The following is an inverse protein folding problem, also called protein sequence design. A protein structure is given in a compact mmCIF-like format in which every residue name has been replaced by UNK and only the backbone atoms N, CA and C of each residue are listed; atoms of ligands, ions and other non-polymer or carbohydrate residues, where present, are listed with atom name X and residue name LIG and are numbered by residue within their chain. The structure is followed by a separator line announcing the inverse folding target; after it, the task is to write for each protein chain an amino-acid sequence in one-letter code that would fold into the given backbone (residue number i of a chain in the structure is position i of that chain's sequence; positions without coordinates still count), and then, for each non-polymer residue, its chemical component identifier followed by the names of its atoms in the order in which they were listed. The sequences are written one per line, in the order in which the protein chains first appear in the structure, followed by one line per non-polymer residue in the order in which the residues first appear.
data_IF_909342241618
#
_entry.id   IF_909342241618
#
_cell.length_a   1.000
_cell.length_b   1.000
_cell.length_c   1.000
_cell.angle_alpha   90.00
_cell.angle_beta   90.00
_cell.angle_gamma   90.00
#
_symmetry.space_group_name_H-M   'P 1'
#
loop_
_entity.id
_entity.type
_entity.pdbx_description
1 polymer ?
#
# COMPACT_ATOMS: atom_id res chain seq x y z
N UNK A 1 8.98 -53.74 3.05
CA UNK A 1 8.94 -53.65 5.10
C UNK A 1 8.52 -52.73 5.34
N UNK A 2 7.25 -52.57 5.77
CA UNK A 2 6.97 -51.08 6.42
C UNK A 2 7.24 -51.36 7.95
N UNK A 3 7.44 -50.61 8.62
CA UNK A 3 7.53 -50.58 10.23
C UNK A 3 6.63 -49.92 11.00
N UNK A 4 5.91 -50.87 11.54
CA UNK A 4 4.34 -50.71 12.24
C UNK A 4 4.82 -50.60 13.86
N UNK A 5 3.62 -49.62 14.00
CA UNK A 5 3.45 -49.21 15.64
C UNK A 5 3.14 -50.32 16.17
N UNK A 6 2.86 -50.68 17.47
CA UNK A 6 2.01 -51.84 18.33
C UNK A 6 0.88 -51.85 17.63
N UNK A 7 0.38 -51.01 17.73
CA UNK A 7 -1.38 -51.06 16.80
C UNK A 7 -1.31 -51.20 15.71
N UNK A 8 -0.61 -51.78 15.20
CA UNK A 8 -0.35 -52.50 13.77
C UNK A 8 -0.25 -51.78 12.40
N UNK A 9 -0.36 -49.96 12.74
CA UNK A 9 -0.49 -48.82 11.75
C UNK A 9 1.16 -48.55 11.38
N UNK A 10 1.26 -48.28 10.19
CA UNK A 10 2.18 -47.48 9.82
C UNK A 10 2.94 -46.92 10.59
N UNK A 11 4.06 -46.96 10.92
CA UNK A 11 4.78 -45.97 11.61
C UNK A 11 5.37 -44.72 11.07
N UNK A 12 4.14 -43.56 11.25
CA UNK A 12 4.61 -42.48 11.23
C UNK A 12 5.06 -41.49 12.18
N UNK A 13 6.30 -40.92 11.74
CA UNK A 13 7.34 -39.80 12.74
C UNK A 13 6.04 -38.81 12.95
N UNK A 14 5.51 -38.97 14.83
CA UNK A 14 5.64 -37.65 15.17
C UNK A 14 6.02 -36.64 15.32
N UNK A 15 5.21 -35.84 14.08
CA UNK A 15 5.77 -34.36 14.08
C UNK A 15 6.85 -33.70 13.57
N UNK A 16 7.47 -33.30 12.59
CA UNK A 16 8.44 -32.32 12.29
C UNK A 16 7.37 -31.12 12.99
N UNK A 17 8.51 -30.37 14.09
CA UNK A 17 8.49 -29.42 14.05
C UNK A 17 8.40 -28.55 13.19
N UNK A 18 7.64 -28.47 12.16
CA UNK A 18 7.83 -27.68 11.03
C UNK A 18 7.42 -25.79 11.51
N UNK A 19 8.98 -25.43 11.57
CA UNK A 19 8.98 -23.99 12.10
C UNK A 19 8.94 -23.44 10.58
N UNK A 20 7.73 -23.52 9.63
CA UNK A 20 7.38 -23.07 8.31
C UNK A 20 5.61 -24.07 8.49
N UNK A 21 4.77 -22.78 8.72
CA UNK A 21 3.55 -23.08 8.72
C UNK A 21 3.09 -22.10 7.64
N UNK A 22 3.11 -21.98 6.50
CA UNK A 22 2.26 -20.72 5.54
C UNK A 22 1.21 -20.39 5.80
N UNK A 23 0.04 -21.21 7.07
CA UNK A 23 -0.96 -20.96 7.08
C UNK A 23 -1.08 -19.84 7.66
N UNK A 24 -2.48 -19.12 6.58
CA UNK A 24 -2.93 -17.68 7.36
C UNK A 24 -3.54 -18.05 9.20
N UNK A 25 -3.63 -19.06 9.69
CA UNK A 25 -3.80 -19.56 10.71
C UNK A 25 -2.86 -19.92 11.82
N UNK A 26 -1.76 -19.61 11.48
CA UNK A 26 -1.07 -19.43 12.84
C UNK A 26 -0.99 -18.00 13.59
N UNK A 27 -1.41 -18.40 14.83
CA UNK A 27 -1.66 -17.09 15.73
C UNK A 27 -0.15 -16.44 16.45
N UNK A 28 0.84 -16.84 15.37
CA UNK A 28 1.75 -16.01 15.94
C UNK A 28 1.89 -14.98 14.79
N UNK A 29 1.37 -14.78 14.15
CA UNK A 29 1.31 -14.45 12.50
C UNK A 29 0.64 -13.13 12.82
N UNK A 30 -0.82 -13.49 13.43
CA UNK A 30 -2.08 -12.90 13.99
C UNK A 30 -1.63 -11.67 14.54
N UNK A 31 -0.45 -12.35 15.61
CA UNK A 31 -0.43 -11.20 16.69
C UNK A 31 0.69 -10.51 16.15
N UNK A 32 1.99 -11.11 15.56
CA UNK A 32 2.71 -9.79 14.95
C UNK A 32 1.67 -8.62 13.92
N UNK A 33 1.05 -9.17 13.03
CA UNK A 33 0.10 -8.39 12.54
C UNK A 33 -0.97 -7.11 13.32
N UNK A 34 -1.57 -7.67 14.57
CA UNK A 34 -2.13 -7.02 15.71
C UNK A 34 -1.34 -5.93 16.03
N UNK A 35 -0.31 -6.40 16.46
CA UNK A 35 1.23 -4.88 16.98
C UNK A 35 1.67 -4.45 16.29
N UNK A 36 2.39 -4.47 14.97
CA UNK A 36 2.49 -3.66 14.08
C UNK A 36 1.35 -2.77 13.27
N UNK A 37 -0.19 -3.02 13.29
CA UNK A 37 -0.79 -2.14 13.01
C UNK A 37 -1.43 -1.74 14.15
N UNK A 38 -1.28 -1.52 15.33
CA UNK A 38 -1.54 -0.93 16.31
C UNK A 38 -0.08 -0.07 16.41
N UNK A 39 1.17 -0.29 16.06
CA UNK A 39 2.58 0.47 16.59
C UNK A 39 2.05 1.59 15.42
N UNK A 40 1.99 1.35 13.85
CA UNK A 40 1.39 2.15 12.84
C UNK A 40 0.41 3.25 13.17
N UNK A 41 -0.65 2.31 13.72
CA UNK A 41 -1.46 3.79 14.25
C UNK A 41 -1.13 4.60 15.43
N UNK A 42 -0.02 4.16 16.12
CA UNK A 42 0.10 4.82 17.25
C UNK A 42 1.18 6.14 16.67
N UNK A 43 2.23 5.94 16.30
CA UNK A 43 2.97 6.44 15.47
C UNK A 43 2.84 7.35 14.14
N UNK A 44 2.21 6.33 13.25
CA UNK A 44 1.73 7.08 12.01
C UNK A 44 0.97 8.02 11.76
N UNK A 45 0.55 8.52 10.16
CA UNK A 45 -0.63 9.26 10.12
C UNK A 45 -1.93 8.22 9.47
N UNK A 46 -3.08 9.29 9.39
CA UNK A 46 -4.10 9.06 8.50
C UNK A 46 -3.87 9.48 6.98
N UNK A 47 -3.62 8.71 6.17
CA UNK A 47 -3.72 9.04 4.79
C UNK A 47 -5.26 8.34 4.02
N UNK A 48 -5.37 9.59 3.28
CA UNK A 48 -6.51 9.13 2.12
C UNK A 48 -6.51 8.65 0.50
N UNK A 49 -6.46 7.74 0.59
CA UNK A 49 -6.13 6.57 -0.64
C UNK A 49 -7.08 6.81 -1.58
N UNK A 50 -7.42 7.19 -2.74
CA UNK A 50 -8.30 7.21 -4.13
C UNK A 50 -7.78 6.47 -5.16
N UNK A 51 -8.92 4.93 -5.85
CA UNK A 51 -8.38 4.26 -5.78
C UNK A 51 -8.24 4.97 -7.55
N UNK A 52 -7.96 4.07 -8.64
CA UNK A 52 -7.59 4.64 -9.93
C UNK A 52 -8.40 3.31 -10.38
N UNK A 53 -9.50 3.80 -11.42
CA UNK A 53 -9.88 3.11 -12.26
C UNK A 53 -9.19 3.62 -13.91
N UNK A 54 -8.91 2.48 -14.93
CA UNK A 54 -8.77 2.70 -16.05
C UNK A 54 -9.64 1.65 -16.64
N UNK A 55 -10.34 2.30 -17.55
CA UNK A 55 -11.09 1.46 -18.69
C UNK A 55 -9.94 1.19 -19.85
N UNK A 56 -10.44 -0.16 -20.12
CA UNK A 56 -9.43 -1.24 -21.15
C UNK A 56 -9.11 -0.72 -21.83
N UNK A 57 -10.72 0.19 -23.18
CA UNK A 57 -10.77 0.78 -24.45
C UNK A 57 -9.90 2.17 -24.46
N UNK A 58 -9.02 2.98 -23.27
CA UNK A 58 -8.46 4.24 -22.79
C UNK A 58 -7.16 3.87 -23.40
N UNK A 59 -6.27 2.39 -23.06
CA UNK A 59 -5.45 2.00 -23.01
C UNK A 59 -4.35 1.81 -24.57
N UNK A 60 -3.33 3.09 -24.60
CA UNK A 60 -2.80 3.28 -25.96
C UNK A 60 -1.80 1.70 -26.20
N UNK A 61 -2.46 0.93 -27.05
CA UNK A 61 -1.24 -0.53 -26.89
C UNK A 61 0.01 -0.11 -27.38
N UNK A 62 0.65 1.02 -27.63
CA UNK A 62 2.03 1.19 -28.81
C UNK A 62 2.62 1.69 -26.80
N UNK A 63 2.09 2.62 -26.16
CA UNK A 63 2.85 3.17 -25.21
C UNK A 63 2.83 2.68 -23.57
N UNK A 64 1.13 1.65 -23.60
CA UNK A 64 1.19 0.81 -22.47
C UNK A 64 0.60 1.96 -21.61
N UNK A 65 0.07 3.24 -22.04
CA UNK A 65 -0.60 3.96 -21.51
C UNK A 65 -1.50 4.43 -21.52
N UNK A 66 -2.13 4.77 -20.05
CA UNK A 66 -4.30 5.20 -20.31
C UNK A 66 -3.83 6.65 -20.50
N UNK A 67 -4.99 6.86 -21.17
CA UNK A 67 -5.42 8.32 -21.84
C UNK A 67 -6.15 9.25 -21.03
N UNK A 68 -6.78 8.23 -20.29
CA UNK A 68 -8.30 8.57 -19.19
C UNK A 68 -8.17 7.90 -17.70
N UNK A 69 -7.64 8.40 -16.50
CA UNK A 69 -7.46 7.99 -15.44
C UNK A 69 -8.45 8.67 -14.51
N UNK A 70 -9.25 8.02 -14.24
CA UNK A 70 -10.38 8.46 -13.42
C UNK A 70 -9.99 7.83 -11.67
N UNK A 71 -10.31 8.53 -10.85
CA UNK A 71 -10.31 8.64 -9.47
C UNK A 71 -11.46 7.97 -8.84
N UNK A 72 -11.55 7.35 -7.82
CA UNK A 72 -12.96 7.24 -7.10
C UNK A 72 -13.34 8.28 -6.31
N UNK A 73 -14.33 8.79 -6.06
CA UNK A 73 -14.70 9.98 -5.45
C UNK A 73 -14.91 10.31 -3.89
N UNK A 74 -14.83 8.98 -3.26
CA UNK A 74 -14.35 8.05 -1.45
C UNK A 74 -13.45 7.97 -1.03
N UNK A 75 -12.71 8.56 -0.88
CA UNK A 75 -11.30 8.22 -0.15
C UNK A 75 -11.35 7.15 0.72
N UNK A 76 -10.56 6.10 1.03
CA UNK A 76 -10.37 5.01 2.02
C UNK A 76 -9.26 5.43 3.00
N UNK A 77 -9.66 5.74 3.95
CA UNK A 77 -8.55 5.88 4.84
C UNK A 77 -7.42 5.13 5.36
N UNK A 78 -6.15 5.11 5.20
CA UNK A 78 -5.07 3.64 5.61
C UNK A 78 -4.49 4.70 6.23
N UNK A 79 -3.37 4.03 7.31
CA UNK A 79 -2.38 4.37 7.97
C UNK A 79 -1.28 4.15 7.69
N UNK A 80 -0.11 4.74 8.08
CA UNK A 80 1.09 4.88 7.61
C UNK A 80 2.18 5.67 7.81
N UNK A 81 3.13 4.82 8.00
CA UNK A 81 4.45 6.11 8.79
C UNK A 81 5.25 6.60 7.61
N UNK A 82 5.38 7.67 7.86
CA UNK A 82 6.46 8.22 6.35
C UNK A 82 7.02 9.31 6.64
N UNK A 83 7.72 9.96 6.42
CA UNK A 83 9.00 10.96 6.78
C UNK A 83 8.78 11.78 6.04
N UNK A 84 7.92 13.03 6.33
CA UNK A 84 7.78 14.61 5.39
C UNK A 84 9.20 15.02 5.34
N UNK A 85 9.70 15.01 3.98
CA UNK A 85 11.15 15.53 3.43
C UNK A 85 10.67 16.95 2.90
N UNK A 86 10.97 17.85 3.42
CA UNK A 86 10.73 19.31 3.25
C UNK A 86 11.05 19.48 1.43
N UNK A 87 10.17 20.21 0.89
CA UNK A 87 10.44 20.45 -0.74
C UNK A 87 11.96 21.20 -1.23
N UNK A 88 12.70 19.90 -1.64
CA UNK A 88 14.34 20.89 -1.64
C UNK A 88 14.84 20.40 -3.34
N UNK A 89 14.02 21.90 -3.63
CA UNK A 89 14.68 22.47 -5.45
C UNK A 89 16.15 22.17 -5.35
N UNK A 90 16.52 21.05 -5.77
CA UNK A 90 18.45 21.02 -5.98
C UNK A 90 18.61 22.21 -7.43
N UNK A 91 19.00 23.14 -7.43
CA UNK A 91 19.27 23.92 -8.35
C UNK A 91 21.11 23.29 -8.69
N UNK A 92 20.47 22.38 -9.95
CA UNK A 92 22.33 21.83 -10.54
C UNK A 92 22.09 23.07 -11.57
N UNK A 93 23.40 23.10 -12.39
CA UNK A 93 23.82 23.79 -13.29
C UNK A 93 22.98 23.47 -14.67
N UNK A 94 22.51 22.42 -14.68
CA UNK A 94 21.07 22.16 -15.93
C UNK A 94 19.49 22.38 -15.52
N UNK A 95 19.59 22.80 -14.09
CA UNK A 95 17.95 23.41 -14.06
C UNK A 95 17.61 22.86 -12.53
N UNK A 96 16.34 23.28 -11.80
CA UNK A 96 15.69 22.64 -10.90
C UNK A 96 15.12 21.56 -11.15
N UNK A 97 16.03 20.31 -10.42
CA UNK A 97 15.09 19.24 -10.64
C UNK A 97 14.87 18.97 -8.62
N UNK A 98 13.13 18.72 -9.10
CA UNK A 98 12.54 18.31 -7.96
C UNK A 98 12.25 16.90 -7.64
N UNK A 99 13.31 16.55 -6.88
CA UNK A 99 12.88 14.81 -6.56
C UNK A 99 12.02 14.72 -5.29
N UNK A 100 10.99 15.04 -5.63
CA UNK A 100 9.59 14.97 -4.81
C UNK A 100 9.29 13.55 -4.94
N UNK A 101 10.34 12.26 -4.01
CA UNK A 101 9.05 11.22 -3.95
C UNK A 101 8.96 10.92 -2.60
N UNK A 102 8.19 9.75 -2.44
CA UNK A 102 7.89 10.00 -0.37
C UNK A 102 7.38 8.24 -0.71
N UNK A 103 8.31 7.61 0.21
CA UNK A 103 7.97 6.40 0.41
C UNK A 103 6.70 6.33 1.95
N UNK A 104 5.83 5.50 1.49
CA UNK A 104 4.58 4.82 2.67
C UNK A 104 4.85 3.69 3.20
N UNK A 105 5.04 3.64 4.09
CA UNK A 105 5.08 2.51 4.89
C UNK A 105 3.72 1.78 6.12
N UNK A 106 2.92 0.82 5.23
CA UNK A 106 2.15 0.48 5.91
C UNK A 106 1.70 -0.71 6.19
N UNK A 107 0.88 -1.20 7.07
CA UNK A 107 0.57 -2.66 7.03
C UNK A 107 0.05 -3.37 6.09
N UNK A 108 0.59 -4.22 5.50
CA UNK A 108 -0.35 -4.87 4.58
C UNK A 108 -1.68 -5.73 4.62
N UNK A 109 -2.04 -6.01 5.87
CA UNK A 109 -3.07 -7.10 6.13
C UNK A 109 -4.34 -6.02 6.17
N UNK A 110 -3.99 -4.50 7.36
CA UNK A 110 -4.59 -3.54 7.69
C UNK A 110 -5.40 -2.91 6.26
N UNK A 111 -4.41 -3.04 5.14
CA UNK A 111 -4.79 -1.93 3.80
C UNK A 111 -5.42 -2.94 3.30
N UNK A 112 -5.40 -4.20 2.93
CA UNK A 112 -6.30 -5.50 2.50
C UNK A 112 -7.82 -5.22 2.61
N UNK A 113 -7.77 -4.99 4.50
CA UNK A 113 -8.99 -5.44 5.04
C UNK A 113 -9.46 -4.04 5.20
N UNK A 114 -9.05 -3.04 4.45
CA UNK A 114 -9.49 -1.54 4.09
C UNK A 114 -10.04 -1.35 3.09
N UNK A 115 -9.17 -2.15 1.85
CA UNK A 115 -9.39 -1.48 0.22
C UNK A 115 -9.91 -2.78 0.18
N UNK A 116 -9.89 -4.22 0.32
CA UNK A 116 -10.25 -5.45 -0.40
C UNK A 116 -9.39 -5.89 -1.24
N UNK A 117 -8.11 -5.46 -1.69
CA UNK A 117 -7.05 -5.62 -2.05
C UNK A 117 -5.92 -5.09 -1.98
N UNK A 118 -4.58 -5.55 -2.66
CA UNK A 118 -3.41 -4.65 -2.55
C UNK A 118 -3.72 -3.47 -3.39
N UNK A 119 -3.45 -2.15 -2.78
CA UNK A 119 -2.96 -0.87 -3.51
C UNK A 119 -2.58 -0.78 -5.02
N UNK A 120 -3.47 -0.32 -6.10
CA UNK A 120 -3.34 -0.01 -7.01
C UNK A 120 -1.74 0.48 -7.39
N UNK A 121 -0.90 0.69 -8.85
CA UNK A 121 -0.16 1.41 -9.26
C UNK A 121 -0.44 2.83 -9.75
N UNK A 122 -0.71 4.34 -9.75
CA UNK A 122 -1.30 4.61 -10.42
C UNK A 122 -2.47 5.12 -9.60
N UNK A 123 -2.49 4.90 -8.80
CA UNK A 123 -3.50 5.60 -7.08
C UNK A 123 -3.24 6.53 -6.69
N UNK A 124 -4.08 7.79 -6.37
CA UNK A 124 -3.74 8.52 -5.43
C UNK A 124 -3.99 8.54 -4.11
N UNK A 125 -2.47 9.74 -2.96
CA UNK A 125 -2.87 9.54 -1.71
C UNK A 125 -3.28 10.69 -1.49
N UNK A 126 -3.52 11.16 -1.10
CA UNK A 126 -3.92 12.34 0.21
C UNK A 126 -3.08 12.13 1.70
N UNK A 127 -2.06 13.27 1.93
CA UNK A 127 -1.33 13.50 3.19
C UNK A 127 -1.99 14.83 3.85
N UNK A 128 -2.99 14.52 4.99
CA UNK A 128 -3.61 15.63 5.74
C UNK A 128 -2.23 16.79 5.85
N UNK A 129 -1.60 16.13 6.75
CA UNK A 129 -0.38 16.87 7.49
C UNK A 129 0.52 17.74 6.72
N UNK A 130 1.15 17.70 5.05
CA UNK A 130 1.28 18.33 4.02
C UNK A 130 0.21 19.05 3.19
N UNK A 131 -0.87 18.97 3.30
CA UNK A 131 -2.06 19.05 2.73
C UNK A 131 -1.63 18.82 0.84
N UNK A 132 -1.08 17.70 0.58
CA UNK A 132 -0.29 17.18 -0.76
C UNK A 132 -0.87 15.57 -0.95
N UNK A 133 -0.70 16.13 -2.71
CA UNK A 133 -1.67 14.55 -3.49
C UNK A 133 -0.51 13.94 -3.61
N UNK A 134 -0.47 12.97 -3.95
CA UNK A 134 0.95 11.54 -4.23
C UNK A 134 0.35 10.68 -5.42
N UNK A 135 0.69 10.18 -6.23
CA UNK A 135 0.75 9.27 -7.31
C UNK A 135 1.30 7.94 -6.55
N UNK A 136 0.85 6.69 -6.81
CA UNK A 136 1.91 5.98 -6.27
C UNK A 136 2.42 4.93 -7.43
N UNK A 137 3.68 5.25 -7.71
CA UNK A 137 4.83 4.44 -8.93
C UNK A 137 4.78 3.60 -8.81
N UNK A 138 5.03 2.89 -7.55
CA UNK A 138 5.40 1.46 -7.03
C UNK A 138 5.13 1.07 -5.78
N UNK A 139 4.52 -0.12 -5.74
CA UNK A 139 4.20 -0.76 -4.50
C UNK A 139 5.63 -1.82 -4.34
N UNK A 140 6.52 -2.18 -3.15
CA UNK A 140 7.11 -3.19 -2.89
C UNK A 140 6.84 -3.83 -1.80
N UNK A 141 6.93 -4.69 -1.37
CA UNK A 141 7.09 -5.38 -0.03
C UNK A 141 8.30 -5.26 0.82
N UNK A 142 8.19 -4.29 1.96
CA UNK A 142 9.35 -4.12 2.60
C UNK A 142 9.57 -4.74 3.80
N UNK A 143 8.67 -5.64 4.67
CA UNK A 143 9.29 -6.03 5.65
C UNK A 143 8.51 -7.96 5.72
N UNK A 144 9.20 -8.85 5.49
CA UNK A 144 9.25 -10.07 5.91
C UNK A 144 9.29 -10.88 7.20
N UNK A 145 7.99 -11.02 8.03
CA UNK A 145 8.01 -11.96 9.77
C UNK A 145 7.49 -13.29 9.48
N UNK A 146 8.57 -14.15 9.51
CA UNK A 146 8.06 -15.76 9.60
C UNK A 146 7.37 -16.34 8.39
N UNK A 147 8.00 -15.73 7.18
CA UNK A 147 7.49 -15.80 6.04
C UNK A 147 6.34 -15.27 5.39
N UNK A 148 5.78 -14.22 5.99
CA UNK A 148 4.51 -13.74 5.65
C UNK A 148 5.25 -12.30 5.75
N UNK A 149 4.75 -11.45 4.29
CA UNK A 149 5.14 -9.83 4.34
C UNK A 149 4.04 -8.93 5.47
N UNK A 150 5.07 -8.36 6.16
CA UNK A 150 3.90 -7.72 7.46
C UNK A 150 3.77 -5.97 6.60
N UNK A 151 4.69 -5.51 5.68
CA UNK A 151 4.77 -4.23 5.71
C UNK A 151 4.65 -4.24 4.52
N UNK A 152 4.03 -2.96 3.36
CA UNK A 152 3.92 -2.74 1.87
C UNK A 152 4.53 -1.29 1.99
N UNK A 153 5.35 -1.36 1.56
CA UNK A 153 5.93 0.44 1.14
C UNK A 153 5.56 0.43 -0.45
N UNK A 154 4.75 1.76 -0.33
CA UNK A 154 4.41 2.41 -1.30
C UNK A 154 5.16 3.78 -1.72
N UNK A 155 5.65 3.81 -2.81
CA UNK A 155 6.57 4.61 -3.13
C UNK A 155 5.88 5.53 -4.28
N UNK A 156 5.69 7.13 -4.21
CA UNK A 156 4.93 7.45 -4.52
C UNK A 156 5.38 9.36 -5.24
N UNK A 157 4.92 9.73 -5.67
CA UNK A 157 5.49 10.88 -6.93
C UNK A 157 4.77 12.30 -6.15
N UNK A 158 5.11 13.57 -6.08
CA UNK A 158 3.61 14.67 -5.93
C UNK A 158 3.48 14.28 -7.28
N UNK A 159 1.72 14.21 -7.20
CA UNK A 159 0.70 14.07 -8.11
C UNK A 159 0.48 15.75 -8.81
N UNK A 160 0.70 15.89 -10.17
CA UNK A 160 1.27 16.97 -11.08
C UNK A 160 -0.45 17.19 -12.12
N UNK A 161 -0.77 18.18 -11.71
CA UNK A 161 -2.38 17.71 -13.16
C UNK A 161 -1.76 18.21 -13.98
N UNK A 162 -2.22 16.95 -14.92
CA UNK A 162 -2.21 17.66 -16.26
C UNK A 162 -3.79 18.60 -17.12
N UNK A 163 -2.94 19.12 -17.74
CA UNK A 163 -4.15 20.71 -18.08
C UNK A 163 -5.09 19.82 -19.32
N UNK A 164 -5.24 18.21 -19.17
CA UNK A 164 -6.14 17.67 -20.12
C UNK A 164 -7.29 16.79 -18.80
N UNK A 165 -7.37 16.65 -17.71
CA UNK A 165 -7.84 16.65 -16.58
C UNK A 165 -8.88 17.61 -16.09
N UNK A 166 -9.77 17.59 -17.87
CA UNK A 166 -11.02 18.58 -17.70
C UNK A 166 -12.32 18.63 -16.12
N UNK A 167 -11.80 19.15 -15.32
CA UNK A 167 -13.01 19.26 -14.11
C UNK A 167 -12.48 20.72 -13.12
N UNK A 168 -11.31 20.94 -12.81
CA UNK A 168 -10.69 21.78 -12.30
C UNK A 168 -11.24 22.12 -10.42
N UNK A 169 -11.91 20.85 -10.19
CA UNK A 169 -12.88 20.92 -9.04
C UNK A 169 -12.24 19.56 -7.90
N UNK A 170 -11.16 19.17 -8.39
CA UNK A 170 -10.57 17.58 -7.55
C UNK A 170 -9.58 18.06 -6.67
N UNK A 171 -9.08 19.07 -6.71
CA UNK A 171 -8.08 19.74 -5.61
C UNK A 171 -8.68 21.22 -5.03
N UNK A 172 -9.60 20.99 -4.13
CA UNK A 172 -9.91 21.17 -2.94
C UNK A 172 -8.74 21.47 -1.95
N UNK A 173 -8.46 22.04 -1.49
CA UNK A 173 -6.89 22.18 -0.40
C UNK A 173 -7.44 21.65 0.62
N UNK A 174 -9.24 21.04 1.16
CA UNK A 174 -9.19 20.02 1.51
C UNK A 174 -10.53 19.34 1.15
N UNK A 175 -10.02 18.07 1.10
CA UNK A 175 -11.50 17.29 0.31
C UNK A 175 -12.37 16.54 1.04
N UNK A 176 -13.95 17.19 1.01
CA UNK A 176 -14.61 16.81 1.89
C UNK A 176 -15.16 15.70 2.52
N UNK A 177 -14.23 15.44 3.62
CA UNK A 177 -14.07 14.38 4.49
C UNK A 177 -15.51 13.94 4.85
N UNK A 178 -16.45 12.95 4.15
CA UNK A 178 -18.18 12.68 4.97
C UNK A 178 -17.52 12.11 6.44
N UNK A 179 -17.80 12.84 7.38
CA UNK A 179 -18.19 12.20 8.82
C UNK A 179 -18.71 11.16 8.67
N UNK A 180 -17.66 10.16 9.13
CA UNK A 180 -18.71 8.87 9.62
C UNK A 180 -19.49 8.68 10.63
N UNK A 181 -20.75 7.97 10.45
CA UNK A 181 -22.23 8.20 10.85
C UNK A 181 -21.39 7.24 12.12
#
# INVERSE_FOLDING_TARGET
MSLLTPDGRPYKTFGSLQVYQPDAENPQIKLFNLWDEDTIRSFGSPLYYYEVFISPGEIDTTYIEARGKIYSNHPVEIWAVYEPLPSQNYQNQWGIESLNEMVFECNAQAVIKAIGHMPKIGSRIYSPHLGENWKVVQRNLGEFKMWSALRVQLIAQQFQESATTSGGRVTESKPDIPKSI
#
